data_IF_751863447314
#
_entry.id   IF_751863447314
#
_cell.length_a   1.000
_cell.length_b   1.000
_cell.length_c   1.000
_cell.angle_alpha   90.00
_cell.angle_beta   90.00
_cell.angle_gamma   90.00
#
_symmetry.space_group_name_H-M   'P 1'
#
loop_
_entity.id
_entity.type
_entity.pdbx_description
1 polymer ?
#
# COMPACT_ATOMS: atom_id res chain seq x y z
N UNK A 1 -28.06 -45.43 -21.88
CA UNK A 1 -27.31 -44.71 -22.41
C UNK A 1 -26.97 -44.00 -21.91
N UNK A 2 -25.52 -43.48 -22.16
CA UNK A 2 -23.77 -43.13 -21.34
C UNK A 2 -24.13 -41.63 -21.82
N UNK A 3 -23.97 -40.41 -20.96
CA UNK A 3 -23.23 -39.59 -20.44
C UNK A 3 -23.64 -38.18 -21.44
N UNK A 4 -23.51 -36.92 -21.59
CA UNK A 4 -22.38 -35.82 -21.42
C UNK A 4 -22.99 -34.96 -20.60
N UNK A 5 -22.40 -35.26 -19.26
CA UNK A 5 -22.19 -34.08 -18.93
C UNK A 5 -21.17 -32.62 -19.15
N UNK A 6 -22.04 -31.80 -19.51
CA UNK A 6 -21.46 -30.59 -19.59
C UNK A 6 -20.63 -29.91 -18.68
N UNK A 7 -19.63 -30.27 -18.09
CA UNK A 7 -18.11 -29.80 -17.67
C UNK A 7 -17.34 -28.68 -18.22
N UNK A 8 -18.23 -27.72 -18.23
CA UNK A 8 -17.38 -26.78 -18.58
C UNK A 8 -16.18 -26.64 -17.62
N UNK A 9 -15.15 -26.85 -18.68
CA UNK A 9 -13.62 -26.46 -17.84
C UNK A 9 -13.28 -24.91 -18.02
N UNK A 10 -14.27 -24.63 -16.74
CA UNK A 10 -14.17 -22.81 -15.94
C UNK A 10 -13.48 -23.30 -15.02
N UNK A 11 -12.76 -22.82 -14.82
CA UNK A 11 -11.40 -22.79 -13.85
C UNK A 11 -11.89 -23.14 -12.36
N UNK A 12 -11.49 -24.03 -11.65
CA UNK A 12 -11.64 -24.22 -10.05
C UNK A 12 -11.84 -22.64 -9.43
N UNK A 13 -12.71 -22.13 -9.02
CA UNK A 13 -13.06 -20.95 -8.13
C UNK A 13 -11.83 -20.42 -7.33
N UNK A 14 -10.89 -21.55 -7.17
CA UNK A 14 -9.86 -21.18 -6.47
C UNK A 14 -8.26 -20.55 -7.07
N UNK A 15 -8.44 -21.44 -8.01
CA UNK A 15 -7.48 -21.03 -9.08
C UNK A 15 -7.85 -19.31 -9.88
N UNK A 16 -9.18 -19.59 -10.21
CA UNK A 16 -9.57 -18.07 -10.50
C UNK A 16 -8.84 -17.21 -10.36
N UNK A 17 -9.68 -17.10 -8.45
CA UNK A 17 -9.27 -16.17 -7.40
C UNK A 17 -7.67 -16.20 -7.28
N UNK A 18 -6.95 -17.26 -7.38
CA UNK A 18 -5.57 -17.17 -7.45
C UNK A 18 -4.59 -16.36 -8.38
N UNK A 19 -5.82 -16.20 -9.61
CA UNK A 19 -5.10 -16.02 -11.17
C UNK A 19 -5.58 -14.46 -11.03
N UNK A 20 -6.67 -13.90 -10.26
CA UNK A 20 -6.91 -12.63 -10.07
C UNK A 20 -6.47 -12.45 -9.02
N UNK A 21 -5.77 -12.73 -8.13
CA UNK A 21 -5.07 -12.51 -6.62
C UNK A 21 -3.16 -12.03 -7.74
N UNK A 22 -3.14 -13.09 -8.32
CA UNK A 22 -1.49 -12.81 -9.22
C UNK A 22 -1.50 -11.76 -10.18
N UNK A 23 -2.34 -11.37 -10.84
CA UNK A 23 -2.82 -10.35 -11.23
C UNK A 23 -2.62 -8.84 -11.04
N UNK A 24 -3.89 -8.77 -9.87
CA UNK A 24 -3.52 -7.85 -8.79
C UNK A 24 -1.96 -7.18 -8.47
N UNK A 25 -1.56 -8.30 -7.77
CA UNK A 25 0.14 -8.11 -7.54
C UNK A 25 0.60 -7.86 -8.37
N UNK A 26 0.51 -8.36 -9.51
CA UNK A 26 1.58 -8.09 -11.11
C UNK A 26 1.10 -6.20 -10.74
N UNK A 27 0.21 -5.86 -11.11
CA UNK A 27 -0.42 -4.59 -11.48
C UNK A 27 -0.33 -3.34 -10.47
N UNK A 28 0.10 -3.77 -9.15
CA UNK A 28 0.09 -2.79 -7.77
C UNK A 28 2.06 -2.54 -8.15
N UNK A 29 2.79 -3.52 -8.53
CA UNK A 29 4.27 -3.37 -9.19
C UNK A 29 4.14 -2.29 -10.18
N UNK A 30 3.47 -2.88 -10.95
CA UNK A 30 4.10 -1.87 -12.48
C UNK A 30 3.49 -0.48 -12.07
N UNK A 31 2.80 -0.43 -11.08
CA UNK A 31 2.03 1.27 -10.74
C UNK A 31 2.82 1.71 -10.10
N UNK A 32 3.68 1.11 -9.19
CA UNK A 32 4.66 1.59 -7.82
C UNK A 32 5.69 1.96 -8.87
N UNK A 33 6.28 0.95 -9.76
CA UNK A 33 7.26 1.93 -10.72
C UNK A 33 6.96 2.63 -11.45
N UNK A 34 5.93 2.79 -12.20
CA UNK A 34 5.44 4.10 -12.95
C UNK A 34 5.27 5.18 -12.06
N UNK A 35 4.69 5.35 -11.05
CA UNK A 35 4.40 6.17 -9.66
C UNK A 35 5.89 7.01 -9.72
N UNK A 36 7.28 5.77 -9.15
CA UNK A 36 8.27 6.16 -9.14
C UNK A 36 9.39 6.91 -9.87
N UNK A 37 8.50 6.14 -11.74
CA UNK A 37 9.58 6.56 -12.86
C UNK A 37 9.02 7.92 -13.20
N UNK A 38 7.63 8.57 -12.71
CA UNK A 38 6.86 9.19 -13.61
C UNK A 38 7.72 10.72 -13.20
N UNK A 39 8.52 11.38 -14.21
CA UNK A 39 8.56 13.08 -14.28
C UNK A 39 7.44 13.84 -14.24
N UNK A 40 6.83 13.95 -14.82
CA UNK A 40 5.15 14.80 -15.01
C UNK A 40 4.37 13.91 -13.49
N UNK A 41 3.88 15.72 -12.82
CA UNK A 41 3.42 15.54 -11.47
C UNK A 41 1.70 14.74 -11.86
N UNK A 42 1.37 14.94 -12.69
CA UNK A 42 0.17 14.47 -12.94
C UNK A 42 0.23 13.01 -13.06
N UNK A 43 0.57 12.41 -14.18
CA UNK A 43 1.20 11.17 -14.35
C UNK A 43 1.26 10.38 -13.28
N UNK A 44 2.63 10.91 -12.13
CA UNK A 44 3.06 10.77 -10.76
C UNK A 44 1.67 10.19 -10.25
N UNK A 45 0.73 11.77 -9.76
CA UNK A 45 -0.97 10.97 -8.99
C UNK A 45 -1.68 10.28 -9.82
N UNK A 46 -1.31 10.12 -10.84
CA UNK A 46 -2.85 9.12 -11.20
C UNK A 46 -1.58 7.99 -11.09
N UNK A 47 -0.54 7.27 -10.85
CA UNK A 47 -0.25 5.94 -10.58
C UNK A 47 -0.09 5.94 -9.28
N UNK A 48 0.05 6.99 -8.28
CA UNK A 48 -0.32 7.06 -7.02
C UNK A 48 -2.01 6.34 -6.68
N UNK A 49 -2.84 7.29 -7.54
CA UNK A 49 -4.16 6.60 -7.00
C UNK A 49 -4.62 5.41 -7.56
N UNK A 50 -4.00 4.60 -8.84
CA UNK A 50 -4.19 3.64 -8.96
C UNK A 50 -3.23 2.38 -8.56
N UNK A 51 -2.49 3.01 -7.66
CA UNK A 51 -1.70 2.06 -6.46
C UNK A 51 -2.45 1.87 -5.15
N UNK A 52 -3.01 2.88 -5.12
CA UNK A 52 -3.54 2.64 -3.69
C UNK A 52 -5.54 2.28 -4.23
N UNK A 53 -5.72 2.14 -5.15
CA UNK A 53 -6.90 1.73 -5.54
C UNK A 53 -7.12 0.17 -5.78
N UNK A 54 -6.00 -0.40 -6.37
CA UNK A 54 -5.49 -1.51 -6.36
C UNK A 54 -5.07 -2.66 -5.32
N UNK A 55 -4.38 -2.01 -4.45
CA UNK A 55 -3.78 -2.24 -2.85
C UNK A 55 -5.38 -2.53 -2.19
N UNK A 56 -5.94 -1.59 -2.22
CA UNK A 56 -7.69 -2.11 -1.34
C UNK A 56 -8.09 -3.60 -1.98
N UNK A 57 -8.37 -3.34 -3.49
CA UNK A 57 -9.10 -4.86 -3.80
C UNK A 57 -8.64 -5.99 -3.48
N UNK A 58 -6.88 -5.56 -3.55
CA UNK A 58 -6.23 -6.47 -3.07
C UNK A 58 -6.41 -7.16 -2.04
N UNK A 59 -6.64 -6.19 -0.82
CA UNK A 59 -6.70 -7.02 0.50
C UNK A 59 -7.97 -7.51 0.67
N UNK A 60 -9.32 -6.87 0.07
CA UNK A 60 -10.68 -7.44 -0.03
C UNK A 60 -10.57 -8.50 -0.54
N UNK A 61 -10.61 -8.76 -1.78
CA UNK A 61 -10.07 -10.29 -2.47
C UNK A 61 -9.07 -11.27 -1.46
N UNK A 62 -8.29 -10.67 -0.66
CA UNK A 62 -7.40 -11.80 0.10
C UNK A 62 -8.10 -12.03 1.42
N UNK A 63 -9.18 -11.06 2.14
CA UNK A 63 -9.99 -11.35 2.96
C UNK A 63 -10.87 -12.53 2.50
N UNK A 64 -11.49 -12.09 1.33
CA UNK A 64 -12.47 -13.29 0.64
C UNK A 64 -12.00 -15.00 0.79
N UNK A 65 -10.93 -14.68 0.32
CA UNK A 65 -10.11 -16.12 0.10
C UNK A 65 -9.93 -16.57 1.20
N UNK A 66 -9.44 -15.94 2.72
CA UNK A 66 -8.99 -16.64 3.78
C UNK A 66 -10.50 -17.10 4.36
N UNK A 67 -11.58 -16.15 3.79
CA UNK A 67 -13.31 -16.42 4.64
C UNK A 67 -13.23 -17.82 4.42
N UNK A 68 -13.21 -18.41 2.52
CA UNK A 68 -12.93 -19.11 2.15
C UNK A 68 -12.35 -20.30 2.50
N UNK A 69 -11.41 -20.58 3.09
CA UNK A 69 -10.12 -21.00 3.25
C UNK A 69 -9.59 -21.10 2.04
N UNK A 70 -9.07 -20.48 1.07
CA UNK A 70 -8.69 -20.65 -0.38
C UNK A 70 -7.72 -19.91 -0.36
N UNK A 71 -7.14 -19.53 0.50
CA UNK A 71 -5.42 -18.85 0.85
C UNK A 71 -5.08 -19.65 1.97
N UNK A 72 -3.52 -20.06 1.97
CA UNK A 72 -2.29 -20.08 2.93
C UNK A 72 -1.91 -19.33 3.02
N UNK A 73 -1.53 -18.21 3.99
CA UNK A 73 -0.89 -17.09 4.83
C UNK A 73 0.75 -18.06 4.74
N UNK A 74 1.46 -17.57 4.59
CA UNK A 74 3.17 -17.82 4.92
C UNK A 74 2.89 -17.43 6.59
N UNK A 75 3.82 -18.37 7.24
CA UNK A 75 3.98 -18.32 8.69
C UNK A 75 3.85 -16.19 9.17
N UNK A 76 3.35 -16.20 10.59
CA UNK A 76 3.74 -14.70 11.10
C UNK A 76 5.05 -14.47 10.90
N UNK A 77 5.76 -12.79 9.99
CA UNK A 77 7.09 -12.41 10.89
C UNK A 77 7.27 -12.51 12.07
N UNK A 78 8.30 -12.29 12.65
CA UNK A 78 8.92 -12.26 14.06
C UNK A 78 8.72 -10.67 13.98
N UNK A 79 7.84 -10.64 15.93
CA UNK A 79 7.51 -9.20 15.76
C UNK A 79 9.46 -8.25 15.43
N UNK A 80 10.23 -8.57 16.19
CA UNK A 80 11.76 -8.10 15.63
C UNK A 80 11.47 -7.59 14.72
N UNK A 81 11.75 -8.90 13.69
CA UNK A 81 11.56 -8.33 12.14
C UNK A 81 10.93 -7.03 11.49
N UNK A 82 10.03 -6.99 11.95
CA UNK A 82 8.84 -5.89 11.89
C UNK A 82 9.44 -4.41 12.42
N UNK A 83 9.53 -4.83 13.25
CA UNK A 83 10.36 -3.41 14.10
C UNK A 83 11.22 -2.70 14.12
N UNK A 84 12.08 -3.66 13.58
CA UNK A 84 13.29 -3.36 12.83
C UNK A 84 13.08 -2.69 11.32
N UNK A 85 12.53 -3.12 10.67
CA UNK A 85 12.16 -2.67 9.57
C UNK A 85 11.43 -1.18 9.38
N UNK A 86 10.67 -0.93 10.54
CA UNK A 86 9.87 0.05 11.09
C UNK A 86 10.97 1.48 11.12
N UNK A 87 11.96 0.92 11.79
CA UNK A 87 12.82 2.04 12.68
C UNK A 87 14.11 2.26 11.34
N UNK A 88 14.27 1.30 10.98
CA UNK A 88 15.47 1.54 9.14
C UNK A 88 14.47 2.84 8.28
N UNK A 89 12.80 2.56 8.20
CA UNK A 89 12.00 3.14 7.57
C UNK A 89 11.90 4.56 7.96
N UNK A 90 11.42 4.94 9.37
CA UNK A 90 11.83 5.70 9.86
C UNK A 90 12.93 6.70 10.02
N UNK A 91 14.25 6.32 9.98
CA UNK A 91 15.75 6.80 9.84
C UNK A 91 15.83 7.38 7.95
N UNK A 92 15.23 6.26 7.40
CA UNK A 92 15.74 6.42 6.20
C UNK A 92 14.67 7.99 5.61
N UNK A 93 13.22 7.76 6.00
CA UNK A 93 12.56 9.11 5.95
C UNK A 93 12.88 10.58 6.42
N UNK A 94 13.30 10.33 7.57
CA UNK A 94 14.22 11.45 8.71
C UNK A 94 15.61 11.80 7.31
N UNK A 95 16.43 11.13 7.08
CA UNK A 95 17.54 11.74 6.22
C UNK A 95 17.09 11.78 5.07
N UNK A 96 15.90 11.64 4.43
CA UNK A 96 15.72 12.03 3.29
C UNK A 96 14.86 13.15 3.42
N UNK A 97 14.38 13.47 4.34
CA UNK A 97 13.41 14.87 4.37
C UNK A 97 14.53 16.18 4.79
N UNK A 98 15.95 15.51 5.32
CA UNK A 98 17.21 16.52 5.74
C UNK A 98 17.92 16.80 4.66
N UNK A 99 18.15 15.54 3.79
CA UNK A 99 18.96 15.95 2.47
C UNK A 99 18.02 16.55 1.32
N UNK A 100 16.76 16.74 1.34
CA UNK A 100 15.98 17.28 0.56
C UNK A 100 15.71 19.13 1.06
N UNK A 101 15.53 19.15 2.43
CA UNK A 101 15.79 20.48 2.55
C UNK A 101 17.20 21.06 2.56
N UNK A 102 18.10 20.23 3.38
CA UNK A 102 19.29 20.97 2.43
C UNK A 102 19.92 21.25 0.93
N UNK A 103 19.81 20.09 0.42
CA UNK A 103 19.75 20.93 -1.41
C UNK A 103 18.75 21.76 -1.37
N UNK A 104 17.48 21.87 -1.33
CA UNK A 104 16.09 23.13 -1.53
C UNK A 104 16.92 24.57 -0.99
N UNK A 105 17.63 24.35 0.38
CA UNK A 105 17.99 25.55 0.96
C UNK A 105 18.85 25.90 0.54
N UNK A 106 20.40 25.34 -0.59
CA UNK A 106 21.08 25.70 -1.43
C UNK A 106 20.93 25.94 -2.76
N UNK A 107 19.68 25.43 -3.24
CA UNK A 107 19.05 26.09 -4.89
C UNK A 107 18.40 27.59 -3.97
N UNK A 108 17.65 27.44 -3.22
CA UNK A 108 16.57 28.95 -2.66
C UNK A 108 17.35 29.92 -2.14
N UNK A 109 18.01 31.06 -3.16
CA UNK A 109 18.13 32.35 -3.50
C UNK A 109 17.10 32.64 -4.34
N UNK A 110 15.61 32.00 -4.23
CA UNK A 110 14.48 32.12 -5.06
C UNK A 110 13.61 31.96 -4.30
N UNK A 111 12.39 32.51 -4.13
CA UNK A 111 11.01 32.57 -3.22
C UNK A 111 10.32 31.55 -3.89
N UNK A 112 10.19 30.36 -3.01
CA UNK A 112 8.93 29.31 -3.15
C UNK A 112 8.85 28.77 -2.02
N UNK A 113 7.78 29.09 -0.99
CA UNK A 113 7.29 28.83 0.11
C UNK A 113 5.87 28.19 -0.02
N UNK A 114 6.29 26.50 -0.06
CA UNK A 114 4.84 25.49 0.48
C UNK A 114 4.21 25.89 1.76
N UNK A 115 3.52 26.48 2.15
CA UNK A 115 3.03 26.40 3.32
C UNK A 115 2.19 25.33 3.90
N UNK A 116 3.09 23.84 4.15
CA UNK A 116 1.85 23.02 4.77
C UNK A 116 1.49 23.50 5.84
N UNK A 117 0.06 24.02 6.07
CA UNK A 117 -0.61 23.75 7.65
C UNK A 117 -0.76 22.31 8.27
N UNK A 118 -0.74 21.59 9.30
CA UNK A 118 -0.70 20.71 9.56
C UNK A 118 -2.06 20.84 10.69
N UNK A 119 -3.11 20.34 10.58
CA UNK A 119 -4.30 20.70 11.50
C UNK A 119 -4.10 20.42 12.65
N UNK A 120 -3.62 21.06 13.99
CA UNK A 120 -3.16 20.89 15.31
C UNK A 120 -4.46 19.66 15.61
N UNK A 121 -4.24 19.02 16.37
CA UNK A 121 -5.34 17.46 17.11
C UNK A 121 -5.53 17.76 18.48
N UNK A 122 -6.65 18.50 18.88
CA UNK A 122 -6.63 18.62 20.33
C UNK A 122 -6.96 17.20 21.26
N UNK A 123 -5.75 17.47 21.73
CA UNK A 123 -5.43 16.54 22.91
C UNK A 123 -6.60 15.81 24.32
N UNK A 124 -7.22 15.04 23.89
CA UNK A 124 -8.23 14.68 25.25
C UNK A 124 -7.59 13.64 26.10
N UNK A 125 -7.39 14.52 27.19
CA UNK A 125 -7.09 13.75 28.11
C UNK A 125 -8.37 13.61 29.63
N UNK A 126 -8.46 12.55 28.86
CA UNK A 126 -9.20 11.89 30.35
C UNK A 126 -8.87 11.69 31.37
N UNK A 127 -9.23 12.46 32.63
CA UNK A 127 -8.96 11.98 33.97
C UNK A 127 -10.21 11.50 34.86
N UNK A 128 -10.29 10.82 36.01
CA UNK A 128 -11.37 10.43 36.89
C UNK A 128 -12.44 11.03 37.17
N UNK A 129 -13.54 10.60 37.42
CA UNK A 129 -15.08 9.96 37.75
C UNK A 129 -14.92 10.71 39.46
N UNK A 130 -15.91 10.93 40.00
CA UNK A 130 -16.19 11.28 41.45
C UNK A 130 -16.50 10.15 41.97
N UNK A 131 -16.28 9.75 43.65
CA UNK A 131 -17.04 9.55 44.68
C UNK A 131 -16.39 10.28 45.84
#
# INVERSE_FOLDING_TARGET
MNMTQNNSAFMQDEDLLYTILADLKRTVREYTTATTESSCPSIRQLFTQLTNETLTMQGELFNLMKQLNMYSTSSSALRQDIDKQIQDAKNTMQKTNQFVSQKLSSIGNGSYNPSFHIPEQPNIHQNHTLN
#
